data_IF_919014341266
#
_entry.id   IF_919014341266
#
_cell.length_a   1.000
_cell.length_b   1.000
_cell.length_c   1.000
_cell.angle_alpha   90.00
_cell.angle_beta   90.00
_cell.angle_gamma   90.00
#
_symmetry.space_group_name_H-M   'P 1'
#
loop_
_entity.id
_entity.type
_entity.pdbx_description
1 polymer ?
#
# COMPACT_ATOMS: atom_id res chain seq x y z
N UNK A 1 -5.44 12.89 -7.34
CA UNK A 1 -6.26 11.83 -7.83
C UNK A 1 -7.58 12.44 -7.07
N UNK A 2 -8.54 12.16 -7.68
CA UNK A 2 -9.92 12.42 -6.82
C UNK A 2 -10.34 11.05 -6.48
N UNK A 3 -11.03 11.56 -4.43
CA UNK A 3 -11.71 9.76 -4.42
C UNK A 3 -12.27 8.89 -5.22
N UNK A 4 -13.34 9.45 -6.15
CA UNK A 4 -14.21 8.86 -6.81
C UNK A 4 -13.31 7.73 -7.78
N UNK A 5 -12.41 8.43 -8.46
CA UNK A 5 -11.29 7.80 -9.33
C UNK A 5 -10.65 6.06 -8.58
N UNK A 6 -10.01 6.82 -6.77
CA UNK A 6 -9.48 5.47 -6.14
C UNK A 6 -10.28 4.91 -6.01
N UNK A 7 -11.93 4.97 -5.94
CA UNK A 7 -12.35 4.14 -5.39
C UNK A 7 -12.98 3.34 -6.35
N UNK A 8 -12.90 3.67 -7.59
CA UNK A 8 -13.77 3.01 -8.73
C UNK A 8 -11.72 1.74 -9.36
N UNK A 9 -10.96 2.30 -9.31
CA UNK A 9 -9.49 1.75 -8.86
C UNK A 9 -9.38 0.51 -8.03
N UNK A 10 -10.15 0.74 -7.11
CA UNK A 10 -9.86 -0.23 -5.82
C UNK A 10 -10.87 -1.90 -6.38
N UNK A 11 -12.16 -1.09 -6.57
CA UNK A 11 -13.40 -1.51 -6.95
C UNK A 11 -13.19 -2.54 -8.53
N UNK A 12 -12.45 -2.26 -9.12
CA UNK A 12 -11.92 -2.84 -10.64
C UNK A 12 -11.22 -3.90 -10.16
N UNK A 13 -10.58 -3.89 -9.11
CA UNK A 13 -8.96 -5.13 -8.89
C UNK A 13 -9.54 -6.12 -8.69
N UNK A 14 -8.94 -7.26 -9.67
CA UNK A 14 -9.16 -8.66 -10.02
C UNK A 14 -9.16 -9.30 -8.45
N UNK A 15 -7.80 -9.08 -7.89
CA UNK A 15 -7.46 -9.79 -7.29
C UNK A 15 -7.87 -9.70 -5.90
N UNK A 16 -9.17 -8.94 -5.48
CA UNK A 16 -9.71 -8.36 -4.28
C UNK A 16 -11.39 -8.17 -4.15
N UNK A 17 -11.89 -8.58 -3.48
CA UNK A 17 -13.48 -8.04 -3.35
C UNK A 17 -13.14 -6.90 -2.55
N UNK A 18 -13.32 -5.19 -3.12
CA UNK A 18 -13.32 -4.52 -1.99
C UNK A 18 -15.41 -3.75 -1.94
N UNK A 19 -15.11 -3.97 -0.54
CA UNK A 19 -16.62 -3.53 -0.42
C UNK A 19 -16.43 -1.84 0.30
N UNK A 20 -16.85 -0.92 -0.07
CA UNK A 20 -17.20 0.08 1.20
C UNK A 20 -18.59 0.76 1.04
N UNK A 21 -18.53 2.10 1.60
CA UNK A 21 -19.75 2.82 1.70
C UNK A 21 -19.54 4.27 2.16
N UNK A 22 -19.73 5.42 0.71
CA UNK A 22 -19.11 6.45 1.62
C UNK A 22 -20.85 7.53 2.37
N UNK A 23 -19.65 7.51 3.67
CA UNK A 23 -20.65 7.76 4.88
C UNK A 23 -21.11 9.40 4.86
N UNK A 24 -20.23 10.41 4.35
CA UNK A 24 -20.27 11.67 4.44
C UNK A 24 -19.44 12.44 3.26
N UNK A 25 -19.51 13.38 2.92
CA UNK A 25 -18.45 13.83 2.56
C UNK A 25 -18.87 14.09 0.62
N UNK A 26 -17.56 14.44 0.16
CA UNK A 26 -17.74 14.46 -1.65
C UNK A 26 -16.57 13.14 -2.06
N UNK A 27 -16.67 12.50 -3.00
CA UNK A 27 -16.02 11.29 -3.62
C UNK A 27 -15.22 12.76 -4.69
N UNK A 28 -15.73 14.04 -5.01
CA UNK A 28 -14.68 14.48 -5.48
C UNK A 28 -13.75 15.35 -4.66
N UNK A 29 -13.33 14.57 -3.46
CA UNK A 29 -12.27 15.41 -2.61
C UNK A 29 -11.18 14.48 -3.41
N UNK A 30 -9.95 15.46 -3.10
CA UNK A 30 -8.70 15.56 -4.22
C UNK A 30 -7.99 14.73 -2.95
N UNK A 31 -6.82 13.81 -3.16
CA UNK A 31 -6.15 12.96 -2.59
C UNK A 31 -4.96 13.11 -2.58
N UNK A 32 -3.84 13.54 -2.76
CA UNK A 32 -2.54 14.49 -2.80
C UNK A 32 -1.39 12.96 -1.68
N UNK A 33 -1.75 12.33 -0.98
CA UNK A 33 -1.34 11.28 -0.57
C UNK A 33 -2.02 9.97 0.40
N UNK A 34 -1.28 9.19 0.90
CA UNK A 34 -2.03 8.20 1.84
C UNK A 34 -1.39 7.99 3.39
N UNK A 35 -2.14 7.95 4.53
CA UNK A 35 -1.02 7.16 5.67
C UNK A 35 -2.22 6.75 6.40
N UNK A 36 -1.26 5.61 7.25
CA UNK A 36 -2.33 5.37 8.40
C UNK A 36 -1.48 5.22 9.45
N UNK A 37 -0.51 6.62 9.58
CA UNK A 37 0.03 7.18 10.92
C UNK A 37 -0.14 8.67 11.23
N UNK A 38 -0.93 9.00 12.26
CA UNK A 38 -1.51 10.38 12.42
C UNK A 38 -0.24 11.60 12.44
N UNK A 39 0.77 10.74 12.83
CA UNK A 39 2.36 11.85 12.64
C UNK A 39 2.90 12.03 11.59
N UNK A 40 2.79 11.29 10.54
CA UNK A 40 2.91 11.68 9.23
C UNK A 40 1.59 12.29 8.32
N UNK A 41 0.83 12.30 8.69
CA UNK A 41 -0.54 13.70 8.17
C UNK A 41 -0.46 14.48 7.65
N UNK A 42 -0.44 14.65 6.20
CA UNK A 42 -0.13 16.03 5.53
C UNK A 42 -1.66 16.64 5.14
N UNK A 43 -2.28 17.53 4.85
CA UNK A 43 -3.22 18.22 3.99
C UNK A 43 -3.70 17.90 3.13
N UNK A 44 -4.65 17.03 2.79
CA UNK A 44 -5.19 16.55 1.25
C UNK A 44 -4.96 15.07 1.35
N UNK A 45 -4.10 14.69 2.49
CA UNK A 45 -3.86 13.30 2.36
C UNK A 45 -5.51 12.33 2.82
N UNK A 46 -5.18 11.01 2.12
CA UNK A 46 -6.24 10.00 3.24
C UNK A 46 -5.77 9.14 4.05
N UNK A 47 -6.41 9.36 5.49
CA UNK A 47 -6.18 8.82 6.10
C UNK A 47 -6.70 6.87 6.93
N UNK A 48 -6.03 6.16 7.04
CA UNK A 48 -6.65 4.69 6.62
C UNK A 48 -6.68 4.64 8.32
N UNK A 49 -8.01 4.11 8.91
CA UNK A 49 -7.83 3.99 9.84
C UNK A 49 -7.85 2.65 10.70
N UNK A 50 -5.92 2.37 10.78
CA UNK A 50 -6.01 0.74 11.14
C UNK A 50 -6.36 0.00 12.42
N UNK A 51 -7.16 -1.06 12.74
CA UNK A 51 -6.78 -1.61 14.23
C UNK A 51 -6.04 -2.15 14.62
N UNK A 52 -5.04 -1.74 14.70
CA UNK A 52 -3.96 -2.77 15.00
C UNK A 52 -3.77 -3.31 16.89
N UNK A 53 -2.46 -3.95 16.92
CA UNK A 53 -2.72 -5.28 18.16
C UNK A 53 -2.50 -4.10 19.64
N UNK A 54 -1.71 -2.66 19.04
CA UNK A 54 -1.39 -1.91 20.18
C UNK A 54 -2.08 -0.65 19.90
N UNK A 55 -2.66 -0.39 18.73
CA UNK A 55 -3.03 1.11 18.71
C UNK A 55 -4.19 0.70 17.55
N UNK A 56 -5.14 1.89 17.97
CA UNK A 56 -6.29 2.15 17.03
C UNK A 56 -6.26 2.92 16.06
N UNK A 57 -6.27 3.29 15.52
CA UNK A 57 -5.81 4.10 13.99
C UNK A 57 -7.36 5.27 14.15
N UNK A 58 -8.82 4.64 14.88
CA UNK A 58 -9.84 5.89 15.07
C UNK A 58 -9.54 6.73 16.08
N UNK A 59 -8.82 6.34 17.30
CA UNK A 59 -8.68 7.37 18.11
C UNK A 59 -8.03 8.44 17.88
N UNK A 60 -7.42 8.61 16.64
CA UNK A 60 -6.32 9.85 15.98
C UNK A 60 -7.31 10.47 15.16
N UNK A 61 -8.64 10.08 14.83
CA UNK A 61 -9.97 11.04 13.96
C UNK A 61 -9.72 12.46 14.23
N UNK A 62 -10.08 12.70 15.79
CA UNK A 62 -9.94 14.14 16.17
C UNK A 62 -8.46 14.73 15.75
N UNK A 63 -7.74 14.13 15.68
CA UNK A 63 -5.87 14.99 15.55
C UNK A 63 -6.07 15.30 14.04
N UNK A 64 -6.61 14.31 13.30
CA UNK A 64 -6.01 14.72 11.88
C UNK A 64 -7.81 15.16 10.73
N UNK A 65 -8.35 15.34 11.12
CA UNK A 65 -9.93 15.66 10.34
C UNK A 65 -9.76 16.77 9.73
N UNK A 66 -9.05 17.88 10.22
CA UNK A 66 -9.25 19.10 9.66
C UNK A 66 -7.93 19.02 8.49
N UNK A 67 -6.87 18.37 8.20
CA UNK A 67 -6.19 17.86 7.38
C UNK A 67 -6.24 17.07 6.62
N UNK A 68 -7.14 16.02 6.82
CA UNK A 68 -7.84 14.67 5.85
C UNK A 68 -8.40 15.10 4.86
N UNK A 69 -8.48 14.71 3.38
CA UNK A 69 -9.32 14.75 2.15
C UNK A 69 -10.27 13.50 2.63
N UNK A 70 -10.16 12.65 2.81
CA UNK A 70 -10.42 11.44 3.03
C UNK A 70 -10.16 10.95 4.40
N UNK A 71 -11.03 10.25 5.07
CA UNK A 71 -11.33 8.97 6.33
C UNK A 71 -11.61 8.08 6.16
N UNK A 72 -10.84 6.87 6.19
CA UNK A 72 -11.32 5.35 5.78
C UNK A 72 -11.18 4.68 7.16
N UNK A 73 -12.60 4.00 7.54
CA UNK A 73 -12.97 3.81 8.76
C UNK A 73 -13.47 2.20 8.40
N UNK A 74 -13.37 1.48 9.68
CA UNK A 74 -13.96 0.23 9.71
C UNK A 74 -15.79 0.42 10.25
N UNK A 75 -16.17 -0.65 9.14
CA UNK A 75 -17.90 -0.67 9.43
C UNK A 75 -18.31 -0.44 10.96
N UNK A 76 -18.95 0.46 11.22
CA UNK A 76 -19.92 0.34 12.74
C UNK A 76 -18.69 1.18 13.75
N UNK A 77 -17.47 1.37 13.22
CA UNK A 77 -16.74 2.22 14.32
C UNK A 77 -16.61 3.57 14.76
N UNK A 78 -17.53 4.21 13.74
CA UNK A 78 -17.42 5.76 13.46
C UNK A 78 -18.64 5.79 12.92
N UNK A 79 -19.53 6.85 13.60
CA UNK A 79 -20.52 7.84 13.45
C UNK A 79 -19.92 9.01 12.84
N UNK A 80 -20.64 9.35 11.96
CA UNK A 80 -20.07 10.74 10.51
C UNK A 80 -20.39 11.81 11.71
N UNK A 81 -19.50 12.53 12.28
CA UNK A 81 -19.70 14.01 13.19
C UNK A 81 -19.12 15.51 12.31
N UNK A 82 -19.80 16.10 11.75
CA UNK A 82 -19.32 17.37 11.22
C UNK A 82 -17.57 17.28 10.90
N UNK A 83 -17.73 16.24 9.89
CA UNK A 83 -16.02 16.02 8.87
C UNK A 83 -16.09 16.82 7.51
N UNK A 84 -14.83 17.86 8.00
CA UNK A 84 -15.00 18.36 6.49
C UNK A 84 -14.80 17.12 5.39
N UNK A 85 -14.05 16.43 6.18
CA UNK A 85 -13.59 14.85 4.88
C UNK A 85 -14.58 14.36 4.48
N UNK A 86 -14.19 13.81 3.43
CA UNK A 86 -14.88 12.61 2.90
C UNK A 86 -14.90 11.15 3.74
N UNK A 87 -15.97 10.79 4.09
CA UNK A 87 -15.64 9.45 4.96
C UNK A 87 -15.87 7.92 4.32
N UNK A 88 -15.21 7.17 4.45
CA UNK A 88 -15.71 5.83 3.82
C UNK A 88 -15.37 4.92 4.62
N UNK A 89 -16.33 4.19 4.80
CA UNK A 89 -16.40 2.90 5.58
C UNK A 89 -16.36 1.94 4.88
N UNK A 90 -15.86 0.67 4.92
CA UNK A 90 -15.58 -0.79 4.90
C UNK A 90 -15.28 -1.88 5.75
N UNK A 91 -15.37 -3.03 5.31
CA UNK A 91 -15.32 -4.21 6.34
C UNK A 91 -13.73 -4.68 6.58
N UNK A 92 -12.84 -4.37 5.82
CA UNK A 92 -11.35 -4.07 5.90
C UNK A 92 -10.71 -2.97 5.76
N UNK A 93 -10.19 -2.72 6.28
CA UNK A 93 -9.31 -1.21 6.37
C UNK A 93 -7.69 -1.72 5.89
N UNK A 94 -7.37 -2.92 6.04
CA UNK A 94 -6.22 -2.95 5.78
C UNK A 94 -5.97 -3.75 3.74
N UNK A 95 -7.51 -3.72 4.03
CA UNK A 95 -7.65 -3.91 2.02
C UNK A 95 -7.23 -2.51 1.86
N UNK A 96 -8.52 -1.92 2.26
CA UNK A 96 -8.42 -0.66 1.47
C UNK A 96 -7.16 0.11 1.91
N UNK A 97 -6.43 0.01 2.44
CA UNK A 97 -5.29 0.68 2.68
C UNK A 97 -4.24 0.34 1.24
N UNK A 98 -4.39 -1.18 1.47
CA UNK A 98 -3.56 -1.29 0.22
C UNK A 98 -3.69 -0.89 -1.13
N UNK A 99 -5.38 -1.07 -1.46
CA UNK A 99 -5.70 -1.17 -2.90
C UNK A 99 -5.46 0.40 -3.00
N UNK A 100 -5.77 1.34 -2.47
CA UNK A 100 -5.52 2.87 -2.01
C UNK A 100 -4.48 3.47 -2.11
N UNK A 101 -3.27 2.39 -1.76
CA UNK A 101 -1.79 2.78 -1.86
C UNK A 101 -1.39 2.84 -2.71
N UNK A 102 -1.97 1.59 -3.47
CA UNK A 102 -1.36 1.55 -5.21
C UNK A 102 -2.02 2.45 -6.27
N UNK A 103 -3.61 2.99 -6.29
CA UNK A 103 -4.25 3.74 -6.51
C UNK A 103 -3.36 5.37 -6.57
N UNK A 104 -3.11 5.63 -4.98
CA UNK A 104 -2.30 6.61 -5.00
C UNK A 104 -0.90 6.98 -5.64
N UNK A 105 -0.18 5.74 -5.43
CA UNK A 105 1.04 5.65 -6.49
C UNK A 105 1.21 5.03 -7.97
N UNK A 106 -0.25 5.54 -8.40
CA UNK A 106 -0.62 5.07 -9.79
C UNK A 106 0.02 3.78 -10.49
N UNK A 107 -0.97 2.71 -9.41
CA UNK A 107 -0.75 1.10 -9.84
C UNK A 107 0.70 0.89 -10.74
N UNK A 108 1.98 1.07 -9.56
CA UNK A 108 3.10 0.99 -10.11
C UNK A 108 3.81 -0.74 -10.07
N UNK A 109 2.94 -1.55 -9.58
CA UNK A 109 2.93 -2.79 -9.76
C UNK A 109 2.66 -3.83 -11.09
N UNK A 110 2.11 -2.77 -11.75
CA UNK A 110 0.92 -3.01 -13.36
C UNK A 110 2.20 -2.41 -14.83
N UNK A 111 3.56 -1.73 -13.75
CA UNK A 111 4.52 -1.52 -14.52
C UNK A 111 5.95 -2.04 -14.40
N UNK A 112 5.83 -2.88 -13.36
CA UNK A 112 6.94 -3.63 -13.17
C UNK A 112 7.07 -5.07 -13.36
N UNK A 113 7.13 -6.22 -13.65
CA UNK A 113 7.49 -7.79 -13.67
C UNK A 113 7.38 -7.92 -12.16
N UNK A 114 6.75 -8.84 -12.06
CA UNK A 114 6.45 -8.83 -10.10
C UNK A 114 6.90 -10.01 -9.63
N UNK A 115 7.33 -10.46 -8.85
CA UNK A 115 7.78 -12.09 -8.32
C UNK A 115 8.31 -11.61 -7.20
N UNK A 116 7.05 -12.81 -6.03
CA UNK A 116 6.65 -12.93 -4.86
C UNK A 116 7.39 -14.11 -4.32
N UNK A 117 8.16 -13.89 -3.45
CA UNK A 117 8.87 -15.21 -2.79
C UNK A 117 8.04 -15.52 -1.59
N UNK A 118 7.83 -16.63 -1.54
CA UNK A 118 6.95 -16.88 -0.07
C UNK A 118 7.76 -18.30 0.26
N UNK A 119 7.94 -18.84 1.64
CA UNK A 119 8.17 -20.05 2.34
C UNK A 119 9.21 -19.74 3.80
N UNK A 120 8.68 -20.84 4.22
CA UNK A 120 9.42 -21.26 5.50
C UNK A 120 10.72 -20.23 5.54
N UNK A 121 11.39 -21.00 4.92
CA UNK A 121 13.26 -20.18 4.86
C UNK A 121 13.50 -20.30 3.13
N UNK A 122 15.01 -19.65 2.86
CA UNK A 122 15.43 -19.58 1.53
C UNK A 122 14.76 -18.11 0.99
N UNK A 123 13.55 -17.51 1.32
CA UNK A 123 13.21 -16.20 0.78
C UNK A 123 14.54 -15.54 0.55
N UNK A 124 15.35 -15.11 1.45
CA UNK A 124 16.03 -14.04 1.18
C UNK A 124 17.14 -14.28 0.51
N UNK A 125 17.54 -15.05 0.37
CA UNK A 125 18.36 -16.10 -0.63
C UNK A 125 17.83 -16.84 -2.11
N UNK A 126 17.03 -16.78 -2.39
CA UNK A 126 16.44 -16.74 -3.44
C UNK A 126 16.19 -15.70 -4.09
N UNK A 127 15.27 -14.22 -3.33
CA UNK A 127 15.22 -12.84 -3.81
C UNK A 127 16.42 -12.65 -4.49
N UNK A 128 17.60 -12.61 -3.76
CA UNK A 128 18.97 -11.91 -4.60
C UNK A 128 19.60 -13.05 -5.19
N UNK A 129 19.13 -14.15 -5.67
CA UNK A 129 19.77 -14.65 -6.80
C UNK A 129 18.89 -14.54 -8.03
N UNK A 130 17.40 -14.66 -7.47
CA UNK A 130 16.50 -14.19 -8.54
C UNK A 130 16.90 -12.72 -9.65
N UNK A 131 17.33 -11.96 -8.74
CA UNK A 131 17.58 -10.12 -8.43
C UNK A 131 18.58 -10.44 -10.08
N UNK A 132 19.87 -10.97 -9.16
CA UNK A 132 20.99 -11.42 -9.89
C UNK A 132 21.13 -11.72 -11.19
N UNK A 133 20.34 -13.17 -11.65
CA UNK A 133 19.99 -13.51 -12.74
C UNK A 133 19.23 -12.30 -13.53
N UNK A 134 18.38 -11.73 -13.18
CA UNK A 134 17.63 -10.73 -14.34
C UNK A 134 18.68 -9.59 -14.76
N UNK A 135 19.72 -8.86 -13.55
CA UNK A 135 20.67 -8.27 -14.12
C UNK A 135 21.63 -8.66 -14.89
N UNK A 136 22.04 -10.05 -14.98
CA UNK A 136 22.86 -11.14 -15.77
C UNK A 136 22.57 -11.04 -16.96
N UNK A 137 20.81 -10.71 -16.89
CA UNK A 137 20.09 -10.79 -18.42
C UNK A 137 20.03 -9.32 -18.92
N UNK A 138 20.18 -8.26 -18.03
CA UNK A 138 20.22 -6.94 -18.25
C UNK A 138 18.92 -6.36 -17.66
N UNK A 139 18.16 -6.82 -17.44
CA UNK A 139 16.84 -6.53 -16.75
C UNK A 139 16.82 -5.91 -15.40
N UNK A 140 17.23 -4.46 -15.15
CA UNK A 140 17.18 -3.67 -13.98
C UNK A 140 16.19 -4.22 -13.48
N UNK A 141 16.35 -4.49 -12.14
CA UNK A 141 15.73 -5.27 -10.81
C UNK A 141 15.50 -4.67 -9.56
N UNK A 142 14.31 -3.96 -9.09
CA UNK A 142 14.74 -4.03 -7.57
C UNK A 142 14.12 -5.17 -6.48
N UNK A 143 14.56 -4.69 -5.82
CA UNK A 143 14.72 -6.08 -4.31
C UNK A 143 13.24 -5.28 -3.28
N UNK A 144 12.50 -6.01 -2.60
CA UNK A 144 12.36 -5.76 -1.24
C UNK A 144 12.34 -6.93 -0.59
N UNK A 145 12.98 -6.88 0.56
CA UNK A 145 13.15 -8.38 1.63
C UNK A 145 13.77 -7.81 2.82
N UNK A 146 14.38 -8.68 3.35
CA UNK A 146 14.45 -9.13 5.11
C UNK A 146 16.12 -7.80 5.39
N UNK A 147 16.67 -7.83 4.27
CA UNK A 147 18.10 -7.02 4.78
C UNK A 147 17.68 -5.58 4.77
N UNK A 148 17.35 -5.35 3.20
CA UNK A 148 17.21 -4.39 2.40
C UNK A 148 15.69 -3.97 1.13
N UNK A 149 16.07 -2.56 1.72
CA UNK A 149 14.88 -2.79 -0.11
C UNK A 149 16.01 -1.91 -0.98
N UNK A 150 16.26 -2.39 -2.15
CA UNK A 150 17.02 -1.99 -3.47
C UNK A 150 16.10 -1.23 -4.52
N UNK A 151 16.36 0.03 -4.54
CA UNK A 151 15.48 1.12 -5.44
C UNK A 151 16.89 1.83 -6.89
N UNK A 152 17.26 0.39 -7.95
CA UNK A 152 17.93 1.28 -8.59
C UNK A 152 19.23 0.90 -8.21
N UNK A 153 19.97 1.83 -7.96
CA UNK A 153 21.65 1.51 -7.44
C UNK A 153 21.62 1.87 -5.65
N UNK A 154 20.59 2.54 -5.41
CA UNK A 154 19.87 2.48 -3.81
C UNK A 154 19.64 1.29 -3.21
N UNK A 155 20.47 1.01 -1.81
CA UNK A 155 20.17 0.33 -1.29
C UNK A 155 19.95 0.44 0.49
N UNK A 156 18.52 0.53 0.95
CA UNK A 156 18.01 0.98 2.15
C UNK A 156 17.74 -0.10 2.69
N UNK A 157 18.04 0.17 4.08
CA UNK A 157 17.75 -0.92 5.16
C UNK A 157 16.56 -1.46 5.92
N UNK A 158 15.94 -2.04 5.40
CA UNK A 158 14.64 -3.07 5.72
C UNK A 158 14.08 -3.31 7.08
N UNK A 159 13.25 -2.44 7.71
CA UNK A 159 12.85 -2.86 8.78
C UNK A 159 11.55 -4.01 8.93
N UNK A 160 11.40 -4.71 8.39
CA UNK A 160 10.21 -5.96 8.02
C UNK A 160 10.68 -6.83 6.61
N UNK A 161 10.62 -8.05 6.64
CA UNK A 161 10.11 -8.52 5.60
C UNK A 161 9.65 -8.24 4.23
N UNK A 162 8.32 -8.16 4.77
CA UNK A 162 7.48 -7.42 3.71
C UNK A 162 6.93 -6.05 4.62
N UNK A 163 7.28 -4.81 3.58
CA UNK A 163 6.63 -3.29 4.68
C UNK A 163 5.79 -3.25 4.63
N UNK A 164 4.74 -2.06 5.08
CA UNK A 164 3.85 -2.18 5.07
C UNK A 164 2.99 -1.45 3.31
N UNK A 165 1.79 -1.77 2.62
CA UNK A 165 1.44 -1.45 1.50
C UNK A 165 2.21 -0.68 0.96
N UNK A 166 1.75 0.89 2.28
CA UNK A 166 2.09 2.24 1.64
C UNK A 166 3.59 1.94 1.25
N UNK A 167 4.17 1.59 1.66
CA UNK A 167 6.06 1.25 1.65
C UNK A 167 6.25 0.57 0.51
N UNK A 168 5.57 -0.63 0.52
CA UNK A 168 5.54 -1.50 -0.68
C UNK A 168 5.21 -0.10 -2.13
N UNK A 169 4.14 0.18 -2.21
CA UNK A 169 4.03 0.61 -3.46
C UNK A 169 4.65 2.12 -3.49
N UNK A 170 5.11 2.94 -3.15
CA UNK A 170 6.16 3.60 -2.73
C UNK A 170 7.16 3.41 -3.17
N UNK A 171 7.51 2.12 -3.00
CA UNK A 171 8.87 1.57 -3.28
C UNK A 171 9.02 1.34 -4.68
N UNK A 172 7.94 0.98 -5.60
CA UNK A 172 7.35 0.15 -6.73
C UNK A 172 7.53 1.15 -7.49
N UNK A 173 6.90 2.61 -7.09
CA UNK A 173 6.65 3.75 -8.01
C UNK A 173 8.36 4.20 -7.83
N UNK A 174 9.10 4.38 -7.27
CA UNK A 174 10.60 4.54 -7.11
C UNK A 174 11.18 3.89 -8.30
N UNK A 175 10.83 2.63 -8.21
CA UNK A 175 11.91 1.62 -8.59
C UNK A 175 11.27 1.87 -10.10
N UNK A 176 10.22 2.26 -10.59
CA UNK A 176 9.57 2.62 -12.16
C UNK A 176 10.42 3.70 -12.22
N UNK A 177 10.49 4.84 -11.15
CA UNK A 177 11.26 6.17 -11.82
C UNK A 177 12.76 5.78 -12.11
N UNK A 178 13.24 5.07 -11.41
CA UNK A 178 14.48 4.23 -11.15
C UNK A 178 14.80 3.72 -12.34
N UNK A 179 13.75 3.55 -13.84
CA UNK A 179 13.47 2.48 -14.62
C UNK A 179 14.22 1.04 -14.45
N UNK A 180 13.47 0.52 -13.40
CA UNK A 180 13.74 -1.26 -13.37
C UNK A 180 12.56 -1.71 -14.03
N UNK A 181 12.45 -2.57 -14.48
CA UNK A 181 11.78 -3.37 -15.00
C UNK A 181 11.39 -4.56 -14.58
N UNK A 182 11.68 -4.90 -13.31
CA UNK A 182 11.16 -6.07 -12.70
C UNK A 182 11.70 -5.46 -10.88
N UNK A 183 10.77 -6.16 -10.14
CA UNK A 183 11.31 -6.29 -8.66
C UNK A 183 10.65 -7.92 -8.28
N UNK A 184 11.73 -7.81 -7.21
CA UNK A 184 11.91 -9.32 -6.32
C UNK A 184 11.24 -9.28 -5.02
N UNK A 185 10.48 -9.55 -4.06
CA UNK A 185 9.66 -9.35 -2.86
C UNK A 185 9.82 -10.37 -2.14
N UNK A 186 10.05 -10.13 -1.19
CA UNK A 186 10.03 -11.51 0.11
C UNK A 186 8.34 -11.30 0.40
N UNK A 187 7.65 -12.22 0.25
CA UNK A 187 6.12 -12.20 0.88
C UNK A 187 6.15 -13.24 1.99
N UNK A 188 6.15 -12.55 3.38
CA UNK A 188 5.66 -13.31 4.32
C UNK A 188 4.47 -13.89 4.92
N UNK A 189 4.60 -14.72 5.42
CA UNK A 189 3.14 -15.63 6.23
C UNK A 189 2.71 -14.31 6.79
N UNK A 190 2.87 -13.45 7.33
CA UNK A 190 2.69 -12.25 8.06
C UNK A 190 1.94 -11.25 7.47
N UNK A 191 3.00 -11.01 6.14
CA UNK A 191 2.39 -9.74 5.21
C UNK A 191 1.62 -10.12 4.59
N UNK A 192 0.76 -11.42 4.27
CA UNK A 192 -0.23 -11.75 3.37
C UNK A 192 -1.27 -11.99 4.47
N UNK A 193 -1.11 -12.40 5.47
CA UNK A 193 -2.41 -12.62 6.87
C UNK A 193 -2.90 -10.79 6.86
N UNK A 194 -1.56 -9.83 7.42
CA UNK A 194 -2.14 -8.45 7.19
C UNK A 194 -2.66 -7.69 6.21
N UNK A 195 -2.69 -8.21 5.07
CA UNK A 195 -3.08 -7.19 3.70
C UNK A 195 -1.89 -6.52 3.24
N UNK A 196 -0.81 -6.76 3.56
CA UNK A 196 0.35 -6.20 3.06
C UNK A 196 0.44 -6.25 2.19
N UNK A 197 0.06 -7.26 0.95
CA UNK A 197 0.42 -7.25 -0.27
C UNK A 197 -0.90 -7.59 -1.11
N UNK A 198 -1.94 -7.23 -0.14
CA UNK A 198 -3.40 -7.39 -1.27
C UNK A 198 -3.26 -6.09 -2.46
N UNK A 199 -4.43 -6.93 -3.36
CA UNK A 199 -3.78 -6.21 -4.84
C UNK A 199 -2.88 -5.99 -5.73
N UNK A 200 -1.89 -6.80 -4.95
CA UNK A 200 -0.48 -6.96 -6.28
C UNK A 200 -1.35 -7.92 -6.83
N UNK A 201 -0.75 -8.07 -8.05
CA UNK A 201 -0.98 -8.91 -9.32
C UNK A 201 0.40 -9.60 -9.52
N UNK A 202 0.98 -10.54 -8.96
CA UNK A 202 2.09 -11.02 -9.28
C UNK A 202 2.44 -11.88 -10.30
N UNK A 203 3.64 -11.88 -11.39
CA UNK A 203 3.96 -12.29 -12.46
C UNK A 203 4.12 -13.62 -11.83
N UNK A 204 4.73 -14.05 -11.25
CA UNK A 204 5.51 -15.02 -10.52
C UNK A 204 5.42 -15.03 -8.79
N UNK A 205 4.36 -16.15 -8.14
CA UNK A 205 4.86 -16.20 -7.09
C UNK A 205 5.17 -18.32 -6.50
#
# INVERSE_FOLDING_TARGET
MKLSEILKICSENETADFRYSVVCGSTESQVTGITSDSRKMQDGYAFVCIKGAVSDGHKYIDQIKDKASVIVVLDGEYEAKDCNAAVVSTDNTRLALALMSAAVYGNPDRKLFTIGITGTKGKTTTTYMVKNVLEACGIKTGLIGTIETIIGDEAIPAHNTTPESIEIHQSFAKMVDAGCKAVVMEVSSQGLKLDRTAGIMFDIG
#
